data_IF_676711102264
#
_entry.id   IF_676711102264
#
_cell.length_a   1.000
_cell.length_b   1.000
_cell.length_c   1.000
_cell.angle_alpha   90.00
_cell.angle_beta   90.00
_cell.angle_gamma   90.00
#
_symmetry.space_group_name_H-M   'P 1'
#
loop_
_entity.id
_entity.type
_entity.pdbx_description
1 polymer ?
#
# COMPACT_ATOMS: atom_id res chain seq x y z
N UNK A 1 11.46 24.24 9.35
CA UNK A 1 11.67 22.45 8.61
C UNK A 1 9.94 21.62 8.53
N UNK A 2 9.18 22.36 8.91
CA UNK A 2 7.82 21.44 8.75
C UNK A 2 7.37 21.23 6.99
N UNK A 3 7.83 22.40 6.27
CA UNK A 3 7.34 22.43 4.86
C UNK A 3 7.91 20.44 4.04
N UNK A 4 9.03 20.58 4.62
CA UNK A 4 9.59 19.00 4.20
C UNK A 4 8.96 17.80 4.49
N UNK A 5 8.36 17.81 5.22
CA UNK A 5 7.39 16.48 5.69
C UNK A 5 6.03 16.62 5.28
N UNK A 6 5.61 18.30 4.74
CA UNK A 6 4.43 18.57 4.22
C UNK A 6 4.55 18.01 2.52
N UNK A 7 5.50 18.45 1.87
CA UNK A 7 6.51 17.75 0.72
C UNK A 7 6.20 16.04 0.99
N UNK A 8 6.60 15.60 1.49
CA UNK A 8 6.51 14.09 2.03
C UNK A 8 5.71 13.28 1.60
N UNK A 9 4.38 14.08 2.93
CA UNK A 9 3.13 14.12 2.82
C UNK A 9 2.64 13.80 1.60
N UNK A 10 2.42 14.71 0.43
CA UNK A 10 2.15 15.04 -0.70
C UNK A 10 2.46 14.16 -1.91
N UNK A 11 3.47 13.81 -1.49
CA UNK A 11 4.15 12.48 -2.44
C UNK A 11 3.69 11.48 -2.38
N UNK A 12 3.65 11.39 -0.78
CA UNK A 12 2.75 9.88 -0.36
C UNK A 12 0.98 10.03 -0.94
N UNK A 13 0.39 10.91 -0.86
CA UNK A 13 -0.87 10.78 -1.50
C UNK A 13 -0.37 10.77 -2.99
N UNK A 14 0.24 11.17 -3.56
CA UNK A 14 0.32 11.16 -4.86
C UNK A 14 0.27 9.94 -5.47
N UNK A 15 1.73 9.33 -5.01
CA UNK A 15 2.10 7.74 -5.08
C UNK A 15 0.89 6.96 -4.97
N UNK A 16 -0.45 7.16 -3.75
CA UNK A 16 -1.27 6.79 -3.44
C UNK A 16 -2.42 6.42 -4.45
N UNK A 17 -2.58 7.44 -5.45
CA UNK A 17 -3.23 7.91 -6.18
C UNK A 17 -3.02 7.28 -7.66
N UNK A 18 -1.43 7.43 -8.21
CA UNK A 18 -1.01 6.68 -9.23
C UNK A 18 -1.49 4.88 -8.60
N UNK A 19 -0.95 4.36 -7.38
CA UNK A 19 -1.43 2.80 -7.12
C UNK A 19 -2.38 2.44 -7.76
N UNK A 20 -3.69 3.22 -6.90
CA UNK A 20 -4.65 2.69 -7.41
C UNK A 20 -4.81 2.50 -8.80
N UNK A 21 -4.43 3.42 -9.50
CA UNK A 21 -4.71 3.42 -11.11
C UNK A 21 -3.95 2.01 -11.90
N UNK A 22 -2.68 1.61 -11.38
CA UNK A 22 -2.09 0.69 -11.78
C UNK A 22 -2.41 -0.60 -11.46
N UNK A 23 -2.72 -0.38 -9.88
CA UNK A 23 -3.55 -1.64 -9.36
C UNK A 23 -4.75 -1.99 -10.00
N UNK A 24 -5.80 -1.37 -10.28
CA UNK A 24 -7.17 -1.39 -10.89
C UNK A 24 -6.46 -2.15 -12.55
N UNK A 25 -5.52 -1.45 -13.10
CA UNK A 25 -5.71 -2.01 -14.12
C UNK A 25 -4.74 -3.67 -14.39
N UNK A 26 -3.32 -4.10 -13.38
CA UNK A 26 -3.33 -4.74 -13.22
C UNK A 26 -4.23 -6.44 -13.07
N UNK A 27 -5.53 -5.60 -12.11
CA UNK A 27 -6.28 -6.60 -11.56
C UNK A 27 -7.33 -6.71 -12.76
N UNK A 28 -7.50 -6.06 -13.50
CA UNK A 28 -8.12 -6.09 -15.28
C UNK A 28 -7.34 -7.69 -16.30
N UNK A 29 -6.44 -7.07 -15.76
CA UNK A 29 -5.81 -8.38 -16.87
C UNK A 29 -5.03 -9.79 -16.04
N UNK A 30 -4.95 -9.87 -14.87
CA UNK A 30 -4.87 -10.88 -14.02
C UNK A 30 -6.15 -11.51 -12.97
N UNK A 31 -6.99 -10.79 -12.98
CA UNK A 31 -8.30 -10.78 -12.01
C UNK A 31 -7.38 -9.83 -10.72
N UNK A 32 -8.74 -9.96 -10.00
CA UNK A 32 -8.73 -8.86 -9.10
C UNK A 32 -8.10 -9.49 -7.67
N UNK A 33 -7.97 -10.46 -7.74
CA UNK A 33 -7.66 -11.41 -5.93
C UNK A 33 -6.07 -11.49 -6.46
N UNK A 34 -5.60 -11.85 -7.25
CA UNK A 34 -4.32 -11.76 -8.30
C UNK A 34 -3.86 -10.84 -8.79
N UNK A 35 -4.07 -9.69 -9.01
CA UNK A 35 -3.76 -8.43 -9.07
C UNK A 35 -3.05 -8.12 -7.62
N UNK A 36 -4.36 -8.02 -6.92
CA UNK A 36 -3.81 -7.46 -5.31
C UNK A 36 -3.00 -7.86 -4.81
N UNK A 37 -3.34 -9.47 -4.40
CA UNK A 37 -1.75 -9.53 -3.97
C UNK A 37 -0.71 -9.63 -4.80
N UNK A 38 -0.19 -10.06 -5.84
CA UNK A 38 1.02 -9.16 -6.51
C UNK A 38 1.44 -7.89 -6.44
N UNK A 39 0.82 -7.20 -6.34
CA UNK A 39 0.90 -5.60 -6.23
C UNK A 39 1.78 -5.70 -4.91
N UNK A 40 0.49 -6.02 -3.42
CA UNK A 40 0.90 -6.29 -2.17
C UNK A 40 2.21 -7.11 -1.75
N UNK A 41 2.40 -8.03 -2.71
CA UNK A 41 3.85 -9.07 -2.82
C UNK A 41 5.10 -8.12 -3.04
N UNK A 42 4.50 -7.57 -4.52
CA UNK A 42 5.84 -6.82 -4.96
C UNK A 42 6.44 -5.26 -3.68
N UNK A 43 5.13 -4.83 -3.28
CA UNK A 43 5.64 -3.43 -2.13
C UNK A 43 6.04 -4.01 -0.96
N UNK A 44 5.61 -5.36 -0.10
CA UNK A 44 6.15 -5.91 0.86
C UNK A 44 8.13 -6.41 0.64
N UNK A 45 8.25 -6.78 -0.62
CA UNK A 45 9.59 -7.43 -1.10
C UNK A 45 10.30 -5.89 -1.16
N UNK A 46 10.28 -4.73 -1.34
CA UNK A 46 10.48 -3.73 -1.91
C UNK A 46 10.86 -3.16 -0.63
N UNK A 47 9.64 -3.00 0.61
CA UNK A 47 9.84 -2.32 1.94
C UNK A 47 10.99 -3.19 2.49
N UNK A 48 11.01 -4.35 2.66
CA UNK A 48 11.58 -5.61 3.46
C UNK A 48 13.39 -5.11 2.72
N UNK A 49 13.61 -4.89 1.28
CA UNK A 49 14.69 -4.44 1.43
C UNK A 49 15.01 -3.03 1.74
N UNK A 50 14.11 -2.54 1.59
CA UNK A 50 14.46 -1.27 2.13
C UNK A 50 14.71 -1.68 3.76
N UNK A 51 14.25 -2.40 4.66
CA UNK A 51 14.13 -2.30 5.98
C UNK A 51 15.51 -3.02 6.48
N UNK A 52 15.81 -3.69 5.41
CA UNK A 52 16.87 -4.49 5.20
C UNK A 52 18.41 -3.90 5.21
N UNK A 53 18.23 -2.41 4.47
CA UNK A 53 20.30 -1.62 4.09
C UNK A 53 20.10 -0.63 4.79
N UNK A 54 18.12 0.59 4.91
CA UNK A 54 18.40 1.32 5.68
C UNK A 54 17.78 0.81 7.19
N UNK A 55 17.05 0.53 7.45
CA UNK A 55 16.65 0.06 8.73
C UNK A 55 17.59 0.08 10.26
N UNK A 56 16.87 0.72 11.25
CA UNK A 56 17.95 0.91 12.02
C UNK A 56 16.89 0.52 13.54
N UNK A 57 15.39 -0.24 13.32
CA UNK A 57 14.60 -0.70 14.53
C UNK A 57 15.19 -1.86 14.64
N UNK A 58 14.70 -2.42 15.74
CA UNK A 58 14.54 -3.85 16.54
C UNK A 58 13.51 -4.63 15.26
N UNK A 59 13.34 -5.46 14.73
CA UNK A 59 12.14 -6.26 13.90
C UNK A 59 11.87 -6.96 14.61
N UNK A 60 12.33 -8.01 15.36
CA UNK A 60 12.19 -8.94 15.93
C UNK A 60 10.96 -8.60 17.49
N UNK A 61 11.55 -7.46 17.69
CA UNK A 61 10.45 -6.77 18.52
C UNK A 61 8.79 -6.63 18.27
N UNK A 62 8.40 -7.19 17.19
CA UNK A 62 7.41 -7.51 16.74
C UNK A 62 6.22 -8.71 17.07
N UNK A 63 6.90 -9.50 18.08
CA UNK A 63 6.44 -10.90 18.71
C UNK A 63 6.13 -10.04 20.41
N UNK A 64 6.85 -8.96 20.70
CA UNK A 64 6.39 -8.50 21.96
C UNK A 64 5.13 -7.12 22.12
N UNK A 65 5.10 -6.84 20.73
CA UNK A 65 4.26 -5.14 20.58
C UNK A 65 2.99 -6.23 20.79
N UNK A 66 1.56 -5.80 21.26
CA UNK A 66 0.48 -5.45 21.11
C UNK A 66 -0.03 -6.03 19.61
N UNK A 67 -0.71 -6.89 20.03
CA UNK A 67 -0.98 -8.05 18.26
C UNK A 67 -2.16 -6.72 17.46
N UNK A 68 -3.22 -6.32 18.05
CA UNK A 68 -3.71 -5.09 17.16
C UNK A 68 -2.63 -4.63 16.47
N UNK A 69 -1.41 -4.19 16.62
CA UNK A 69 -0.69 -2.81 15.81
C UNK A 69 -0.45 -3.35 14.33
N UNK A 70 -0.14 -4.97 14.59
CA UNK A 70 -0.05 -6.06 13.62
C UNK A 70 -1.12 -6.01 12.53
N UNK A 71 -2.53 -5.25 12.45
CA UNK A 71 -3.75 -5.74 11.93
C UNK A 71 -3.79 -4.75 10.98
N UNK A 72 -2.54 -3.59 10.86
CA UNK A 72 -1.87 -2.48 9.78
C UNK A 72 -1.64 -2.92 8.27
N UNK A 73 -1.29 -4.58 8.65
CA UNK A 73 -0.80 -5.08 7.16
C UNK A 73 -2.22 -5.61 6.67
N UNK A 74 -3.18 -6.37 7.86
CA UNK A 74 -4.40 -6.82 7.09
C UNK A 74 -5.04 -5.53 6.95
N UNK A 75 -5.01 -4.20 6.98
CA UNK A 75 -6.21 -2.96 6.85
C UNK A 75 -5.22 -2.88 5.48
N UNK A 76 -4.21 -2.52 4.98
CA UNK A 76 -3.54 -2.79 3.97
C UNK A 76 -3.76 -3.63 2.96
N UNK A 77 -3.58 -4.69 3.28
CA UNK A 77 -3.77 -5.61 2.26
C UNK A 77 -5.53 -5.39 1.37
N UNK A 78 -6.58 -4.93 2.80
CA UNK A 78 -7.79 -4.61 2.48
C UNK A 78 -8.06 -3.62 1.32
N UNK A 79 -7.18 -2.70 2.05
CA UNK A 79 -7.31 -1.20 0.69
C UNK A 79 -6.72 -1.76 -0.83
N UNK A 80 -5.86 -2.80 -1.18
CA UNK A 80 -4.98 -2.63 -2.08
C UNK A 80 -6.37 -4.13 -2.57
N UNK A 81 -6.83 -4.59 -2.14
CA UNK A 81 -7.71 -5.07 -2.92
C UNK A 81 -9.42 -4.62 -3.45
N UNK A 82 -9.81 -3.85 -2.57
CA UNK A 82 -10.58 -2.79 -2.88
C UNK A 82 -10.21 -1.80 -3.90
N UNK A 83 -9.05 -1.05 -3.52
CA UNK A 83 -8.42 -0.37 -4.69
C UNK A 83 -8.62 -0.70 -6.36
N UNK A 84 -8.15 -2.06 -6.71
CA UNK A 84 -7.76 -2.78 -7.50
C UNK A 84 -9.26 -3.49 -7.79
N UNK A 85 -10.03 -4.34 -6.97
CA UNK A 85 -11.50 -3.65 -7.68
C UNK A 85 -12.27 -2.88 -8.10
N UNK A 86 -12.35 -1.73 -7.50
CA UNK A 86 -13.39 -0.20 -7.30
C UNK A 86 -12.89 0.39 -8.10
N UNK A 87 -11.36 1.00 -8.55
CA UNK A 87 -10.73 1.71 -9.49
C UNK A 87 -11.34 1.29 -10.85
N UNK A 88 -11.37 0.38 -11.55
CA UNK A 88 -11.26 -0.14 -12.86
C UNK A 88 -13.30 -0.12 -12.82
N UNK A 89 -14.24 0.09 -11.86
CA UNK A 89 -15.70 0.31 -12.37
C UNK A 89 -16.23 1.88 -12.02
N UNK A 90 -15.45 2.79 -11.15
CA UNK A 90 -15.58 3.93 -11.17
C UNK A 90 -14.39 5.04 -11.04
N UNK A 91 -13.24 5.02 -11.30
CA UNK A 91 -12.14 5.45 -11.71
C UNK A 91 -11.43 6.06 -10.43
N UNK A 92 -10.37 6.29 -10.33
CA UNK A 92 -9.22 6.86 -9.30
C UNK A 92 -10.21 7.48 -8.69
N UNK A 93 -9.97 8.87 -9.04
CA UNK A 93 -10.71 9.82 -8.35
C UNK A 93 -12.21 9.74 -7.54
N UNK A 94 -12.94 8.98 -7.51
CA UNK A 94 -14.51 8.49 -7.42
C UNK A 94 -14.15 7.46 -6.13
N UNK A 95 -12.97 6.79 -6.44
CA UNK A 95 -12.48 5.15 -5.69
C UNK A 95 -11.86 5.92 -4.60
N UNK A 96 -11.14 7.05 -4.37
CA UNK A 96 -10.03 7.62 -3.28
C UNK A 96 -11.00 8.87 -2.81
N UNK A 97 -11.93 9.14 -2.64
CA UNK A 97 -13.04 10.81 -2.78
C UNK A 97 -14.17 10.06 -1.29
N UNK A 98 -14.85 8.48 -1.86
CA UNK A 98 -15.50 7.96 -1.20
C UNK A 98 -14.83 7.66 0.00
#
# INVERSE_FOLDING_TARGET
MKWVWMLLALTAGMAVSVQAGVNGGLGKRIGVLEGAFVSFLIGTIVLFLVQLFFGKGELLAMFSTPKWQLTGGILGAFYVFVMVLIVPKVGVANSLAA
#
